data_IF_300924286216
#
_entry.id   IF_300924286216
#
_cell.length_a   1.000
_cell.length_b   1.000
_cell.length_c   1.000
_cell.angle_alpha   90.00
_cell.angle_beta   90.00
_cell.angle_gamma   90.00
#
_symmetry.space_group_name_H-M   'P 1'
#
loop_
_entity.id
_entity.type
_entity.pdbx_description
1 polymer ?
#
# COMPACT_ATOMS: atom_id res chain seq x y z
N UNK A 1 23.56 0.11 2.12
CA UNK A 1 23.18 -0.86 1.45
C UNK A 1 21.45 -0.85 2.44
N UNK A 2 20.49 -0.01 1.53
CA UNK A 2 19.16 -0.07 2.08
C UNK A 2 18.49 -1.21 1.76
N UNK A 3 17.80 -2.03 1.89
CA UNK A 3 17.66 -3.29 1.28
C UNK A 3 15.99 -2.59 0.68
N UNK A 4 15.79 -3.43 -0.44
CA UNK A 4 14.46 -3.23 -0.98
C UNK A 4 13.57 -3.23 0.08
N UNK A 5 13.25 -4.14 1.17
CA UNK A 5 12.07 -3.87 2.09
C UNK A 5 11.76 -2.82 2.63
N UNK A 6 13.26 -2.20 3.02
CA UNK A 6 13.19 -0.49 4.02
C UNK A 6 12.74 0.55 2.90
N UNK A 7 13.19 0.30 1.61
CA UNK A 7 12.85 1.33 0.41
C UNK A 7 11.05 1.63 0.67
N UNK A 8 10.30 0.43 0.30
CA UNK A 8 9.41 -0.21 0.35
C UNK A 8 9.13 0.29 1.51
N UNK A 9 9.29 0.22 2.77
CA UNK A 9 8.55 0.98 3.86
C UNK A 9 8.55 2.38 3.96
N UNK A 10 9.37 2.80 3.58
CA UNK A 10 9.49 4.34 3.12
C UNK A 10 8.15 5.11 2.08
N UNK A 11 8.66 4.18 1.35
CA UNK A 11 7.60 4.73 0.18
C UNK A 11 5.52 4.42 1.06
N UNK A 12 5.29 3.15 1.58
CA UNK A 12 4.41 2.90 1.88
C UNK A 12 4.11 4.60 3.13
N UNK A 13 5.53 4.67 4.05
CA UNK A 13 4.56 6.36 4.62
C UNK A 13 4.66 7.27 3.83
N UNK A 14 5.30 7.14 2.60
CA UNK A 14 5.61 8.42 1.91
C UNK A 14 3.58 8.69 1.09
N UNK A 15 2.80 7.40 0.90
CA UNK A 15 1.84 7.34 -0.11
C UNK A 15 0.68 7.98 1.41
N UNK A 16 1.25 7.53 2.56
CA UNK A 16 0.36 7.29 3.65
C UNK A 16 0.16 9.37 3.99
N UNK A 17 1.62 9.90 3.84
CA UNK A 17 1.97 11.00 4.23
C UNK A 17 1.24 11.89 2.91
N UNK A 18 1.08 11.97 1.77
CA UNK A 18 0.36 12.09 0.41
C UNK A 18 -1.08 12.39 0.61
N UNK A 19 -1.39 10.82 1.02
CA UNK A 19 -2.83 11.01 0.82
C UNK A 19 -3.52 11.92 2.09
N UNK A 20 -2.67 12.16 3.48
CA UNK A 20 -3.13 12.88 4.41
C UNK A 20 -3.18 14.56 3.72
N UNK A 21 -1.92 14.66 3.65
CA UNK A 21 -1.87 15.85 3.16
C UNK A 21 -2.50 16.34 1.25
N UNK A 22 -2.68 15.69 0.41
CA UNK A 22 -3.62 15.76 -0.72
C UNK A 22 -5.13 15.41 -0.61
N UNK A 23 -5.26 14.65 0.19
CA UNK A 23 -6.85 14.36 0.52
C UNK A 23 -7.78 14.13 2.04
N UNK A 24 -6.64 14.75 2.95
CA UNK A 24 -6.88 14.88 4.62
C UNK A 24 -7.75 13.51 5.14
N UNK A 25 -6.92 12.62 4.78
CA UNK A 25 -7.13 11.59 5.35
C UNK A 25 -6.39 11.08 6.04
N UNK A 26 -6.79 10.77 7.16
CA UNK A 26 -5.92 10.09 8.46
C UNK A 26 -6.11 8.77 8.93
N UNK A 27 -5.10 7.98 8.22
CA UNK A 27 -4.89 6.64 8.67
C UNK A 27 -4.07 6.26 9.66
N UNK A 28 -4.55 6.23 10.48
CA UNK A 28 -3.57 6.32 11.75
C UNK A 28 -2.77 5.27 11.96
N UNK A 29 -3.84 3.55 12.00
CA UNK A 29 -3.86 2.20 12.13
C UNK A 29 -2.90 1.59 10.94
N UNK A 30 -2.95 2.60 9.39
CA UNK A 30 -1.85 2.14 8.45
C UNK A 30 -0.53 2.69 9.11
N UNK A 31 -0.44 3.47 9.16
CA UNK A 31 0.84 3.79 9.78
C UNK A 31 0.91 3.57 10.89
N UNK A 32 0.94 2.93 11.89
CA UNK A 32 0.92 1.75 13.19
C UNK A 32 1.41 0.80 12.71
N UNK A 33 0.57 -0.05 11.48
CA UNK A 33 0.58 -1.07 11.39
C UNK A 33 1.87 -1.40 10.30
N UNK A 34 2.29 -0.14 9.19
CA UNK A 34 3.40 0.18 9.01
C UNK A 34 4.28 0.22 9.39
N UNK A 35 4.78 1.22 10.59
CA UNK A 35 5.64 1.22 11.84
C UNK A 35 5.96 -0.22 12.40
N UNK A 36 4.95 -0.94 12.97
CA UNK A 36 5.24 -1.90 13.92
C UNK A 36 5.34 -3.28 12.91
N UNK A 37 4.98 -3.56 12.00
CA UNK A 37 5.21 -4.90 11.08
C UNK A 37 6.19 -4.63 9.71
N UNK A 38 6.50 -3.26 9.55
CA UNK A 38 7.31 -2.91 8.08
C UNK A 38 6.88 -2.91 7.42
N UNK A 39 6.59 -2.45 6.01
CA UNK A 39 6.07 -1.94 4.82
C UNK A 39 5.91 -3.62 4.32
N UNK A 40 6.43 -4.09 4.17
CA UNK A 40 6.10 -5.93 3.03
C UNK A 40 4.74 -6.54 3.75
N UNK A 41 4.95 -6.47 5.24
CA UNK A 41 4.64 -7.19 5.66
C UNK A 41 3.04 -6.99 5.91
N UNK A 42 2.86 -5.38 6.20
CA UNK A 42 1.60 -4.78 6.53
C UNK A 42 1.03 -4.61 4.73
N UNK A 43 1.66 -4.79 3.86
CA UNK A 43 0.94 -4.62 2.41
C UNK A 43 0.47 -6.23 1.98
N UNK A 44 1.07 -7.08 2.42
CA UNK A 44 1.03 -8.72 2.13
C UNK A 44 -0.69 -8.85 3.32
N UNK A 45 -0.61 -8.39 4.33
CA UNK A 45 -1.40 -8.97 5.26
C UNK A 45 -2.78 -7.34 5.06
N UNK A 46 -2.39 -6.60 4.37
CA UNK A 46 -3.99 -5.87 3.47
C UNK A 46 -4.63 -6.35 2.03
N UNK A 47 -3.47 -7.17 1.31
CA UNK A 47 -3.82 -7.66 0.27
C UNK A 47 -4.51 -8.98 0.68
N UNK A 48 -4.19 -9.88 1.66
CA UNK A 48 -4.72 -11.18 1.59
C UNK A 48 -6.04 -11.19 2.87
N UNK A 49 -5.92 -10.06 3.25
CA UNK A 49 -7.31 -9.27 4.29
C UNK A 49 -8.45 -9.16 3.50
N UNK A 50 -8.00 -8.46 2.25
CA UNK A 50 -9.09 -7.84 1.56
C UNK A 50 -10.58 -6.65 1.62
N UNK A 51 -9.41 -6.37 2.68
CA UNK A 51 -9.80 -5.47 3.98
C UNK A 51 -9.08 -4.08 3.37
N UNK A 52 -9.74 -3.24 2.14
CA UNK A 52 -9.72 -1.81 2.47
C UNK A 52 -9.48 -1.45 3.44
N UNK A 53 -8.74 -0.89 4.00
CA UNK A 53 -9.09 -0.18 5.67
C UNK A 53 -9.96 0.97 5.37
N UNK A 54 -10.92 0.95 5.91
CA UNK A 54 -12.21 1.88 5.47
C UNK A 54 -11.81 3.68 5.16
N UNK A 55 -10.56 3.82 5.21
CA UNK A 55 -10.00 5.26 4.94
C UNK A 55 -9.51 5.37 3.74
N UNK A 56 -9.13 4.31 3.21
CA UNK A 56 -8.37 3.96 1.60
C UNK A 56 -10.04 3.96 0.58
N UNK A 57 -10.84 3.57 1.35
CA UNK A 57 -11.77 3.66 0.59
C UNK A 57 -12.90 5.18 -0.29
N UNK A 58 -12.47 6.25 0.81
CA UNK A 58 -12.48 7.73 0.63
C UNK A 58 -11.22 7.89 -0.97
N UNK A 59 -9.93 7.05 -0.94
CA UNK A 59 -9.08 7.44 -1.82
C UNK A 59 -9.37 6.90 -3.06
N UNK A 60 -9.99 5.41 -2.83
CA UNK A 60 -11.33 4.87 -4.09
C UNK A 60 -12.03 5.96 -5.19
N UNK A 61 -13.03 6.61 -3.70
CA UNK A 61 -13.92 7.56 -4.31
C UNK A 61 -13.04 8.81 -5.10
N UNK A 62 -11.90 9.10 -4.16
CA UNK A 62 -11.24 10.62 -5.04
C UNK A 62 -10.88 9.84 -6.24
N UNK A 63 -10.49 8.87 -6.61
CA UNK A 63 -9.68 8.21 -7.82
C UNK A 63 -8.08 8.63 -7.43
N UNK A 64 -7.83 8.17 -6.23
CA UNK A 64 -6.24 8.30 -6.13
C UNK A 64 -5.81 6.96 -5.25
N UNK A 65 -5.78 5.86 -5.93
CA UNK A 65 -5.82 4.41 -6.50
C UNK A 65 -3.97 4.48 -6.40
N UNK A 66 -3.46 5.49 -7.47
CA UNK A 66 -2.28 5.65 -7.41
C UNK A 66 -1.47 5.80 -5.85
N UNK A 67 -2.17 6.08 -4.60
CA UNK A 67 -1.91 6.25 -3.43
C UNK A 67 -2.05 5.18 -2.37
N UNK A 68 -2.46 3.84 -2.96
CA UNK A 68 -2.96 2.96 -2.49
C UNK A 68 -1.13 1.70 -2.24
N UNK A 69 -1.42 0.59 -1.39
CA UNK A 69 -0.23 -0.07 -1.36
C UNK A 69 -0.27 -1.17 -2.73
N UNK A 70 -1.66 -1.55 -3.18
CA UNK A 70 -1.84 -2.09 -4.25
C UNK A 70 -1.25 -1.64 -5.87
N UNK A 71 -1.25 -0.08 -5.74
CA UNK A 71 -1.16 0.38 -7.36
C UNK A 71 0.29 0.33 -6.51
N UNK A 72 1.05 0.51 -5.90
CA UNK A 72 2.63 0.74 -5.20
C UNK A 72 2.95 -0.73 -5.55
N UNK A 73 2.52 -2.06 -5.63
CA UNK A 73 3.16 -3.29 -5.65
C UNK A 73 2.86 -3.42 -7.00
N UNK A 74 1.36 -3.21 -7.79
CA UNK A 74 1.07 -3.45 -9.15
C UNK A 74 1.48 -2.72 -10.27
N UNK A 75 1.63 -1.23 -10.26
CA UNK A 75 2.22 -0.41 -10.90
C UNK A 75 4.19 -0.25 -10.67
N UNK A 76 4.47 -0.83 -9.66
CA UNK A 76 6.18 -0.66 -9.81
C UNK A 76 6.47 -2.14 -9.39
N UNK A 77 7.24 -2.64 -10.40
CA UNK A 77 8.23 -3.60 -11.07
C UNK A 77 9.03 -3.96 -9.84
N UNK A 78 9.73 -3.34 -9.43
CA UNK A 78 11.19 -2.58 -8.37
C UNK A 78 10.37 -3.30 -7.16
N UNK A 79 9.42 -3.67 -6.79
CA UNK A 79 8.90 -4.41 -5.67
C UNK A 79 8.12 -5.54 -5.63
N UNK A 80 8.25 -6.52 -6.70
CA UNK A 80 7.57 -7.56 -7.38
C UNK A 80 8.67 -8.26 -6.69
N UNK A 81 9.93 -8.74 -6.20
CA UNK A 81 10.14 -9.76 -6.10
C UNK A 81 10.68 -9.58 -4.33
N UNK A 82 9.53 -8.73 -3.73
CA UNK A 82 9.82 -8.85 -2.35
C UNK A 82 8.13 -9.89 -2.11
N UNK A 83 6.86 -9.25 -3.19
CA UNK A 83 5.84 -10.60 -3.25
C UNK A 83 5.98 -11.74 -4.02
N UNK A 84 4.96 -12.69 -3.54
CA UNK A 84 4.60 -13.68 -4.66
C UNK A 84 3.66 -12.96 -6.17
N UNK A 85 3.93 -13.60 -6.55
CA UNK A 85 3.14 -13.72 -7.94
C UNK A 85 1.15 -13.65 -7.71
N UNK A 86 1.07 -14.50 -7.04
CA UNK A 86 -0.08 -14.39 -6.56
C UNK A 86 -1.03 -12.97 -5.92
N UNK A 87 0.25 -12.64 -4.99
CA UNK A 87 -0.08 -11.56 -4.09
C UNK A 87 0.16 -9.95 -5.23
N UNK A 88 0.63 -10.01 -5.98
CA UNK A 88 0.75 -9.27 -7.13
C UNK A 88 -0.59 -9.53 -7.73
N UNK A 89 -0.75 -10.35 -8.60
CA UNK A 89 -2.25 -10.74 -9.06
C UNK A 89 -3.48 -9.99 -8.57
N UNK A 90 -3.30 -10.55 -7.00
CA UNK A 90 -4.45 -10.18 -6.26
C UNK A 90 -4.10 -8.39 -5.72
N UNK A 91 -3.20 -7.50 -6.16
CA UNK A 91 -2.98 -6.36 -6.22
C UNK A 91 -3.95 -5.35 -7.46
N UNK A 92 -3.36 -5.89 -8.70
CA UNK A 92 -3.48 -5.88 -9.63
C UNK A 92 -5.33 -5.89 -9.78
N UNK A 93 -5.44 -6.99 -9.55
CA UNK A 93 -7.27 -7.19 -9.47
C UNK A 93 -8.14 -6.22 -8.70
N UNK A 94 -7.26 -6.14 -7.71
CA UNK A 94 -8.12 -4.77 -6.70
C UNK A 94 -8.03 -3.70 -7.36
N UNK A 95 -6.73 -3.17 -8.21
CA UNK A 95 -6.94 -1.97 -8.83
C UNK A 95 -8.32 -1.84 -10.23
N UNK A 96 -8.24 -2.97 -10.63
CA UNK A 96 -9.54 -3.48 -12.03
C UNK A 96 -10.69 -2.86 -11.40
N UNK A 97 -10.83 -2.99 -10.09
CA UNK A 97 -12.83 -3.21 -9.62
C UNK A 97 -13.12 -1.65 -9.46
#
# INVERSE_FOLDING_TARGET
MTSLADEFHKEMLAIYDKARDEVGIKLPRFKQMVEHNGGVLAAKKLIHSNSVSTGFSKLFEKGRLDLTVESLVANNEKWHPLFDEEEIKKARAMLRR
#
